data_IF_838835348604
#
_entry.id   IF_838835348604
#
_cell.length_a   1.000
_cell.length_b   1.000
_cell.length_c   1.000
_cell.angle_alpha   90.00
_cell.angle_beta   90.00
_cell.angle_gamma   90.00
#
_symmetry.space_group_name_H-M   'P 1'
#
loop_
_entity.id
_entity.type
_entity.pdbx_description
1 polymer ?
#
# COMPACT_ATOMS: atom_id res chain seq x y z
N UNK A 1 -25.82 -68.01 -21.16
CA UNK A 1 -25.65 -68.15 -22.71
C UNK A 1 -25.53 -66.57 -23.40
N UNK A 2 -24.03 -66.69 -24.01
CA UNK A 2 -23.88 -65.31 -24.98
C UNK A 2 -24.57 -64.28 -25.09
N UNK A 3 -24.36 -63.08 -25.04
CA UNK A 3 -23.41 -62.12 -26.46
C UNK A 3 -24.24 -61.74 -26.99
N UNK A 4 -24.30 -60.01 -26.64
CA UNK A 4 -23.38 -59.36 -27.87
C UNK A 4 -23.88 -57.83 -27.84
N UNK A 5 -22.66 -57.11 -28.11
CA UNK A 5 -22.98 -55.88 -27.59
C UNK A 5 -23.16 -54.74 -28.42
N UNK A 6 -23.94 -53.37 -27.55
CA UNK A 6 -24.38 -51.93 -28.30
C UNK A 6 -23.82 -50.98 -27.49
N UNK A 7 -22.96 -49.90 -27.28
CA UNK A 7 -22.46 -48.91 -26.90
C UNK A 7 -23.03 -47.93 -27.00
N UNK A 8 -23.69 -47.18 -26.08
CA UNK A 8 -24.54 -45.70 -26.21
C UNK A 8 -23.12 -44.94 -25.02
N UNK A 9 -22.36 -44.25 -25.14
CA UNK A 9 -21.41 -43.29 -24.32
C UNK A 9 -22.38 -42.03 -23.53
N UNK A 10 -22.82 -41.85 -22.58
CA UNK A 10 -22.97 -40.58 -22.11
C UNK A 10 -21.75 -40.04 -21.03
N UNK A 11 -21.04 -39.16 -21.99
CA UNK A 11 -20.36 -38.56 -21.25
C UNK A 11 -20.68 -37.38 -20.36
N UNK A 12 -20.68 -37.75 -19.05
CA UNK A 12 -21.38 -36.76 -17.97
C UNK A 12 -20.03 -36.35 -17.29
N UNK A 13 -19.47 -34.83 -17.99
CA UNK A 13 -18.71 -34.07 -17.99
C UNK A 13 -19.13 -33.86 -16.29
N UNK A 14 -18.98 -34.65 -15.20
CA UNK A 14 -18.51 -33.88 -13.71
C UNK A 14 -17.41 -32.90 -14.03
N UNK A 15 -17.70 -31.66 -13.83
CA UNK A 15 -16.93 -30.86 -13.75
C UNK A 15 -16.28 -30.93 -12.19
N UNK A 16 -15.42 -31.60 -11.98
CA UNK A 16 -14.87 -31.59 -10.13
C UNK A 16 -14.48 -30.15 -9.47
N UNK A 17 -16.03 -29.42 -9.35
CA UNK A 17 -15.65 -28.28 -8.35
C UNK A 17 -14.85 -28.41 -7.00
N UNK A 18 -13.26 -28.78 -7.38
CA UNK A 18 -12.28 -28.62 -6.07
C UNK A 18 -12.31 -26.89 -5.96
N UNK A 19 -12.92 -26.69 -4.96
CA UNK A 19 -13.22 -25.98 -4.16
C UNK A 19 -12.11 -25.54 -3.48
N UNK A 20 -11.82 -24.25 -4.11
CA UNK A 20 -10.82 -23.40 -3.07
C UNK A 20 -11.51 -23.04 -1.76
N UNK A 21 -12.07 -23.33 -0.91
CA UNK A 21 -11.82 -22.79 0.81
C UNK A 21 -10.91 -22.14 1.02
N UNK A 22 -10.69 -21.07 0.61
CA UNK A 22 -9.60 -20.42 1.09
C UNK A 22 -10.60 -20.48 2.49
N UNK A 23 -9.33 -20.73 3.41
CA UNK A 23 -9.44 -20.52 4.72
C UNK A 23 -9.58 -19.56 5.22
N UNK A 24 -10.94 -18.29 5.64
CA UNK A 24 -10.63 -17.37 6.41
C UNK A 24 -10.17 -16.85 7.30
N UNK A 25 -9.75 -18.48 7.91
CA UNK A 25 -8.99 -17.88 9.61
C UNK A 25 -7.84 -17.32 8.65
N UNK A 26 -7.17 -17.33 7.98
CA UNK A 26 -5.71 -16.70 7.91
C UNK A 26 -5.62 -15.51 7.95
N UNK A 27 -6.93 -14.74 7.63
CA UNK A 27 -6.93 -12.83 7.65
C UNK A 27 -6.71 -12.24 9.18
N UNK A 28 -7.52 -12.97 10.17
CA UNK A 28 -7.67 -12.86 11.62
C UNK A 28 -6.42 -12.85 12.20
N UNK A 29 -5.43 -13.89 12.10
CA UNK A 29 -4.41 -14.05 12.64
C UNK A 29 -3.06 -12.91 12.15
N UNK A 30 -3.25 -12.34 11.50
CA UNK A 30 -2.28 -11.33 10.71
C UNK A 30 -2.69 -10.13 11.35
N UNK A 31 -3.60 -9.47 12.23
CA UNK A 31 -3.96 -8.55 13.10
C UNK A 31 -3.47 -8.08 14.29
N UNK A 32 -2.88 -9.64 15.01
CA UNK A 32 -2.78 -9.46 16.15
C UNK A 32 -0.97 -9.63 16.23
N UNK A 33 0.11 -8.85 15.19
CA UNK A 33 1.45 -9.47 15.10
C UNK A 33 2.28 -8.10 14.80
N UNK A 34 1.78 -6.94 15.21
CA UNK A 34 2.52 -5.90 14.20
C UNK A 34 3.62 -5.45 14.10
N UNK A 35 4.66 -6.31 14.33
CA UNK A 35 6.10 -6.00 14.29
C UNK A 35 7.29 -6.93 14.81
N UNK A 36 6.80 -7.97 13.81
CA UNK A 36 7.95 -9.17 13.97
C UNK A 36 7.97 -9.80 12.42
N UNK A 37 9.13 -9.98 12.01
CA UNK A 37 9.63 -10.02 10.82
C UNK A 37 9.15 -12.07 10.58
N UNK A 38 8.44 -12.84 9.77
CA UNK A 38 8.05 -14.21 9.78
C UNK A 38 9.24 -15.07 9.01
N UNK A 39 10.08 -16.02 9.21
CA UNK A 39 10.84 -16.57 8.29
C UNK A 39 9.73 -17.87 7.78
N UNK A 40 10.12 -17.84 6.50
CA UNK A 40 9.29 -18.90 5.61
C UNK A 40 9.62 -19.87 4.91
N UNK A 41 11.11 -19.73 4.66
CA UNK A 41 11.78 -21.35 4.53
C UNK A 41 13.59 -21.17 4.54
N UNK A 42 13.75 -22.03 4.31
CA UNK A 42 15.40 -22.63 3.96
C UNK A 42 16.15 -23.20 3.02
N UNK A 43 16.32 -22.72 2.12
CA UNK A 43 16.91 -23.73 1.56
C UNK A 43 18.40 -22.90 0.98
N UNK A 44 19.48 -23.88 0.58
CA UNK A 44 20.70 -23.33 0.59
C UNK A 44 21.37 -21.90 0.86
N UNK A 45 21.04 -22.00 2.70
CA UNK A 45 21.59 -20.57 3.37
C UNK A 45 20.66 -19.21 2.84
N UNK A 46 19.97 -19.84 2.01
CA UNK A 46 18.55 -18.50 1.73
C UNK A 46 17.78 -18.40 2.99
N UNK A 47 17.75 -16.76 3.03
CA UNK A 47 16.77 -16.70 4.28
C UNK A 47 15.73 -15.25 3.76
N UNK A 48 14.44 -16.36 3.52
CA UNK A 48 13.18 -14.89 3.45
C UNK A 48 12.63 -14.50 4.65
N UNK A 49 12.38 -13.30 5.10
CA UNK A 49 11.87 -12.27 5.65
C UNK A 49 10.22 -11.90 5.10
N UNK A 50 9.38 -11.74 5.65
CA UNK A 50 8.12 -10.99 5.07
C UNK A 50 7.57 -10.08 6.22
N UNK A 51 7.46 -8.56 5.74
CA UNK A 51 6.74 -7.56 6.42
C UNK A 51 5.84 -6.64 5.57
N UNK A 52 4.61 -6.81 6.15
CA UNK A 52 3.95 -5.42 5.74
C UNK A 52 3.40 -4.39 6.51
N UNK A 53 3.07 -3.40 5.86
CA UNK A 53 2.70 -1.79 6.35
C UNK A 53 1.63 -2.10 5.61
N UNK A 54 0.72 -1.14 6.28
CA UNK A 54 -0.62 -0.68 5.90
C UNK A 54 -1.36 0.65 6.35
N UNK A 55 -1.77 1.41 5.46
CA UNK A 55 -2.22 2.50 5.23
C UNK A 55 -3.64 3.27 4.77
N UNK A 56 -4.13 3.78 5.19
CA UNK A 56 -5.86 3.88 4.38
C UNK A 56 -5.90 6.09 4.34
N UNK A 57 -6.41 5.96 3.27
CA UNK A 57 -7.00 7.82 2.88
C UNK A 57 -8.31 7.09 2.78
N UNK A 58 -8.88 7.84 3.81
CA UNK A 58 -10.46 7.66 4.22
C UNK A 58 -10.75 9.03 3.30
N UNK A 59 -10.33 9.81 3.47
CA UNK A 59 -10.82 10.88 1.75
C UNK A 59 -11.53 10.12 1.03
N UNK A 60 -10.56 9.50 -0.14
CA UNK A 60 -10.40 9.33 -1.03
C UNK A 60 -11.08 8.14 -1.62
N UNK A 61 -10.94 6.65 -0.14
CA UNK A 61 -11.28 5.61 0.21
C UNK A 61 -10.21 4.76 -0.53
N UNK A 62 -9.09 5.12 -0.01
CA UNK A 62 -7.61 4.35 -0.71
C UNK A 62 -6.80 3.53 0.00
N UNK A 63 -7.31 2.27 0.11
CA UNK A 63 -6.13 1.33 0.92
C UNK A 63 -4.71 1.19 0.70
N UNK A 64 -3.59 1.07 1.19
CA UNK A 64 -2.58 1.38 0.84
C UNK A 64 -1.83 0.01 1.04
N UNK A 65 -1.37 -0.75 0.77
CA UNK A 65 -0.92 -2.10 1.07
C UNK A 65 0.93 -2.44 1.19
N UNK A 66 1.80 -2.25 1.55
CA UNK A 66 3.31 -2.24 1.44
C UNK A 66 3.69 -3.91 1.91
N UNK A 67 3.80 -4.73 0.76
CA UNK A 67 4.14 -6.36 1.16
C UNK A 67 5.72 -6.33 0.47
N UNK A 68 6.49 -5.94 1.88
CA UNK A 68 7.79 -6.68 1.64
C UNK A 68 8.74 -7.97 1.77
N UNK A 69 9.04 -8.52 0.54
CA UNK A 69 10.16 -9.87 0.83
C UNK A 69 11.30 -9.47 0.93
N UNK A 70 11.89 -9.68 2.08
CA UNK A 70 13.20 -9.55 1.73
C UNK A 70 14.30 -10.85 1.83
N UNK A 71 15.11 -10.38 0.93
CA UNK A 71 16.25 -11.90 0.64
C UNK A 71 17.60 -12.00 1.45
N UNK A 72 18.02 -12.41 1.93
CA UNK A 72 19.06 -12.71 2.67
C UNK A 72 19.78 -13.75 2.59
N UNK A 73 20.84 -13.14 1.41
CA UNK A 73 21.61 -14.48 0.14
C UNK A 73 22.79 -14.31 0.68
N UNK A 74 23.87 -15.05 0.98
CA UNK A 74 25.28 -14.69 1.59
C UNK A 74 25.78 -14.53 0.73
N UNK A 75 25.59 -15.30 -0.82
CA UNK A 75 26.18 -15.10 -1.70
C UNK A 75 25.65 -14.02 -3.26
N UNK A 76 24.89 -12.97 -2.35
CA UNK A 76 24.55 -11.79 -2.88
C UNK A 76 25.23 -10.56 -2.68
N UNK A 77 26.52 -9.89 -3.19
CA UNK A 77 26.59 -8.64 -2.70
C UNK A 77 25.89 -7.62 -2.43
N UNK A 78 24.92 -7.73 -2.90
CA UNK A 78 23.51 -6.57 -2.49
C UNK A 78 22.71 -7.43 -1.64
N UNK A 79 21.18 -6.60 -0.80
CA UNK A 79 20.13 -6.96 -0.14
C UNK A 79 19.25 -6.79 -1.37
N UNK A 80 18.31 -7.67 -1.67
CA UNK A 80 17.59 -8.01 -2.30
C UNK A 80 16.14 -7.52 -1.55
N UNK A 81 15.01 -6.89 -2.15
CA UNK A 81 13.76 -6.54 -1.43
C UNK A 81 12.46 -6.87 -2.45
N UNK A 82 11.59 -8.12 -1.93
CA UNK A 82 10.15 -7.95 -3.31
C UNK A 82 9.63 -6.82 -3.04
N UNK A 83 9.31 -5.61 -3.56
CA UNK A 83 7.85 -4.49 -2.50
C UNK A 83 6.72 -4.70 -4.03
N UNK A 84 5.49 -5.26 -3.17
CA UNK A 84 4.50 -5.52 -3.64
C UNK A 84 3.37 -4.53 -3.03
N UNK A 85 2.43 -3.93 -3.76
CA UNK A 85 0.87 -3.39 -3.14
C UNK A 85 -0.18 -4.36 -3.38
N UNK A 86 -0.01 -6.11 -3.23
CA UNK A 86 -0.87 -7.02 -3.30
C UNK A 86 -2.03 -6.40 -1.92
N UNK A 87 -2.95 -6.80 -2.47
CA UNK A 87 -4.20 -6.35 -1.10
C UNK A 87 -4.31 -4.54 -1.16
N UNK A 88 -4.07 -4.18 -1.97
CA UNK A 88 -4.20 -2.42 -1.69
C UNK A 88 -5.34 -2.38 -2.52
N UNK A 89 -6.35 -0.94 -2.16
CA UNK A 89 -7.59 -0.97 -3.42
C UNK A 89 -7.62 0.79 -3.44
N UNK A 90 -8.52 0.96 -4.70
CA UNK A 90 -8.99 2.44 -4.71
C UNK A 90 -10.33 2.20 -5.06
N UNK A 91 -10.86 2.54 -4.58
CA UNK A 91 -13.03 2.58 -4.73
C UNK A 91 -12.68 3.33 -5.70
N UNK A 92 -13.60 3.05 -6.76
CA UNK A 92 -14.03 3.54 -7.83
C UNK A 92 -14.44 5.04 -7.63
N UNK A 93 -15.73 5.47 -7.04
CA UNK A 93 -16.35 6.27 -6.62
C UNK A 93 -17.53 6.84 -7.72
N UNK A 94 -17.83 5.52 -8.48
CA UNK A 94 -18.95 5.68 -9.70
C UNK A 94 -20.03 6.28 -8.89
N UNK A 95 -20.65 7.26 -9.34
CA UNK A 95 -21.69 7.76 -8.93
C UNK A 95 -22.67 8.31 -10.41
N UNK A 96 -24.22 7.68 -11.09
CA UNK A 96 -24.84 8.16 -11.10
C UNK A 96 -26.09 8.71 -10.72
N UNK A 97 -26.46 9.76 -11.41
CA UNK A 97 -27.49 10.98 -11.35
C UNK A 97 -28.43 11.05 -12.76
N UNK A 98 -29.54 11.78 -12.23
CA UNK A 98 -30.22 11.82 -14.04
C UNK A 98 -31.68 12.67 -13.31
N UNK A 99 -32.18 12.85 -14.56
CA UNK A 99 -33.79 13.35 -14.79
C UNK A 99 -34.51 12.12 -16.10
N UNK A 100 -35.71 13.02 -16.11
CA UNK A 100 -36.40 12.33 -17.18
C UNK A 100 -35.91 12.75 -18.63
N UNK A 101 -35.19 13.99 -18.69
CA UNK A 101 -34.37 14.23 -19.99
C UNK A 101 -32.85 14.36 -20.05
N UNK A 102 -32.17 13.64 -18.86
CA UNK A 102 -30.61 13.45 -18.55
C UNK A 102 -30.31 12.41 -17.88
N UNK A 103 -28.83 12.31 -17.98
CA UNK A 103 -28.36 11.45 -17.22
C UNK A 103 -27.20 11.59 -17.41
N UNK A 104 -26.71 11.67 -15.89
CA UNK A 104 -25.34 11.63 -16.05
C UNK A 104 -24.13 10.33 -15.07
N UNK A 105 -22.98 10.14 -14.94
CA UNK A 105 -22.37 9.08 -14.61
C UNK A 105 -20.51 9.37 -14.37
N UNK A 106 -20.27 10.15 -13.36
CA UNK A 106 -19.18 10.39 -12.81
C UNK A 106 -18.21 8.98 -12.91
N UNK A 107 -17.23 8.41 -13.19
CA UNK A 107 -16.80 7.36 -13.45
C UNK A 107 -14.93 7.41 -13.46
N UNK A 108 -14.68 5.97 -12.96
CA UNK A 108 -12.73 6.15 -12.88
C UNK A 108 -12.64 5.52 -14.48
N UNK A 109 -11.93 6.77 -15.53
CA UNK A 109 -11.61 6.01 -16.96
C UNK A 109 -9.85 5.79 -16.59
N UNK A 110 -9.37 5.74 -15.67
CA UNK A 110 -8.14 4.84 -15.17
C UNK A 110 -7.96 4.99 -14.24
N UNK A 111 -6.70 4.42 -13.84
CA UNK A 111 -5.74 3.68 -12.34
C UNK A 111 -4.35 4.20 -12.52
N UNK A 112 -3.56 5.17 -11.58
CA UNK A 112 -1.97 4.91 -11.72
C UNK A 112 -1.56 4.13 -10.55
N UNK A 113 -0.30 4.12 -10.42
CA UNK A 113 0.01 3.23 -9.17
C UNK A 113 1.68 3.67 -9.57
N UNK A 114 2.38 4.65 -8.98
CA UNK A 114 3.89 4.83 -8.77
C UNK A 114 4.62 4.10 -7.84
N UNK A 115 5.82 3.47 -7.32
CA UNK A 115 6.82 3.39 -7.07
C UNK A 115 7.67 3.42 -7.26
N UNK A 116 8.60 4.73 -6.01
CA UNK A 116 9.62 5.97 -6.34
C UNK A 116 10.20 5.20 -5.33
N UNK A 117 11.47 5.60 -5.24
CA UNK A 117 12.66 5.53 -4.17
C UNK A 117 13.42 7.17 -4.06
N UNK A 118 13.33 7.36 -2.53
CA UNK A 118 13.35 8.57 -1.82
C UNK A 118 14.46 8.71 -0.81
N UNK A 119 15.09 7.42 -1.50
CA UNK A 119 16.54 7.80 -0.44
C UNK A 119 17.53 8.95 -0.85
N UNK A 120 17.83 10.06 0.81
CA UNK A 120 18.60 11.10 0.76
C UNK A 120 20.11 10.67 0.40
N UNK A 121 20.79 11.54 -0.14
CA UNK A 121 21.85 11.50 -0.05
C UNK A 121 22.85 11.06 0.40
N UNK A 122 22.78 10.99 2.13
CA UNK A 122 23.53 10.43 3.25
C UNK A 122 23.44 8.87 3.86
N UNK A 123 22.15 8.44 2.70
CA UNK A 123 21.79 6.99 3.61
C UNK A 123 22.72 6.19 3.52
N UNK A 124 24.01 5.84 2.98
CA UNK A 124 25.00 4.97 2.86
C UNK A 124 24.69 4.05 1.56
N UNK A 125 24.58 4.65 0.15
CA UNK A 125 24.78 4.24 -1.17
C UNK A 125 23.05 4.72 -1.47
N UNK A 126 22.97 4.16 -2.45
CA UNK A 126 21.57 4.27 -3.26
C UNK A 126 20.69 2.82 -3.48
N UNK A 127 19.96 2.91 -2.91
CA UNK A 127 18.96 1.95 -3.92
C UNK A 127 17.73 1.87 -4.76
N UNK A 128 18.14 0.92 -5.72
CA UNK A 128 17.99 0.61 -7.16
C UNK A 128 16.29 -0.17 -7.34
N UNK A 129 15.99 0.29 -8.19
CA UNK A 129 14.63 -0.77 -8.60
C UNK A 129 15.38 -1.54 -10.33
N UNK A 130 16.45 -2.29 -10.07
CA UNK A 130 16.03 -3.68 -11.12
C UNK A 130 15.10 -4.20 -11.77
N UNK A 131 14.06 -4.64 -10.69
CA UNK A 131 12.81 -5.17 -11.94
C UNK A 131 11.88 -4.56 -11.74
N UNK A 132 10.84 -4.86 -12.31
CA UNK A 132 9.69 -4.71 -12.24
C UNK A 132 8.20 -5.30 -13.31
N UNK A 133 7.11 -5.29 -12.38
CA UNK A 133 6.11 -6.19 -13.31
C UNK A 133 4.82 -5.55 -12.71
N UNK A 134 3.97 -6.06 -13.88
CA UNK A 134 3.99 -6.28 -15.01
C UNK A 134 4.85 -5.20 -15.77
N UNK A 135 5.64 -5.89 -17.01
CA UNK A 135 6.38 -5.22 -18.32
C UNK A 135 5.21 -4.76 -19.31
N UNK A 136 5.55 -3.88 -19.81
CA UNK A 136 4.78 -3.22 -21.26
C UNK A 136 3.98 -2.94 -21.34
N UNK A 137 2.52 -3.61 -22.17
CA UNK A 137 1.33 -3.10 -22.04
C UNK A 137 0.81 -4.51 -22.24
N UNK A 138 -0.15 -4.35 -21.40
CA UNK A 138 -0.81 -5.81 -20.97
C UNK A 138 -2.96 -5.12 -21.43
N UNK A 139 -3.09 -6.19 -22.69
CA UNK A 139 -4.39 -6.26 -22.94
C UNK A 139 -5.14 -6.91 -22.43
N UNK A 140 -4.93 -7.81 -21.57
CA UNK A 140 -5.67 -9.23 -21.82
C UNK A 140 -6.58 -8.34 -20.37
N UNK A 141 -7.56 -9.46 -19.95
CA UNK A 141 -8.83 -9.35 -19.09
C UNK A 141 -8.28 -8.82 -17.45
N UNK A 142 -6.89 -10.19 -17.64
CA UNK A 142 -6.42 -10.57 -16.81
C UNK A 142 -4.99 -10.83 -16.50
N UNK A 143 -4.82 -9.30 -15.39
CA UNK A 143 -2.84 -9.78 -15.49
C UNK A 143 -2.99 -11.01 -15.39
N UNK A 144 -1.45 -11.18 -14.97
CA UNK A 144 -0.76 -12.56 -14.68
C UNK A 144 1.01 -12.69 -14.69
N UNK A 145 1.87 -12.21 -14.44
CA UNK A 145 3.50 -12.18 -14.24
C UNK A 145 3.86 -13.01 -13.03
N UNK A 146 5.27 -13.60 -13.05
CA UNK A 146 5.73 -14.13 -11.84
C UNK A 146 7.37 -13.47 -12.19
N UNK A 147 7.76 -13.33 -10.78
CA UNK A 147 8.92 -12.60 -10.65
C UNK A 147 9.62 -13.61 -9.65
N UNK A 148 10.44 -14.14 -10.28
CA UNK A 148 11.43 -15.10 -9.56
C UNK A 148 13.02 -14.72 -9.33
N UNK A 149 13.56 -15.20 -8.05
CA UNK A 149 14.68 -14.69 -7.12
C UNK A 149 15.27 -15.75 -7.53
N UNK A 150 16.79 -16.01 -7.76
CA UNK A 150 18.02 -16.89 -7.47
C UNK A 150 18.77 -16.46 -6.43
N UNK A 151 19.68 -17.80 -5.75
CA UNK A 151 20.40 -17.99 -5.58
C UNK A 151 21.97 -16.87 -5.71
N UNK A 152 22.49 -15.96 -5.59
CA UNK A 152 23.67 -15.01 -6.25
C UNK A 152 22.63 -14.04 -6.95
N UNK A 153 21.47 -13.39 -5.99
CA UNK A 153 20.93 -12.58 -6.69
C UNK A 153 20.66 -12.31 -7.65
N UNK A 154 20.00 -12.95 -8.64
CA UNK A 154 19.72 -13.43 -9.84
C UNK A 154 18.05 -12.74 -9.72
N UNK A 155 17.38 -11.98 -10.26
CA UNK A 155 16.21 -11.71 -10.72
C UNK A 155 15.63 -11.71 -11.78
N UNK A 156 14.37 -12.11 -12.20
CA UNK A 156 13.77 -12.27 -13.40
C UNK A 156 11.96 -11.90 -13.91
N UNK A 157 11.57 -11.99 -14.46
CA UNK A 157 10.20 -11.91 -14.80
C UNK A 157 9.29 -12.66 -15.86
N UNK A 158 8.63 -13.68 -16.07
CA UNK A 158 8.21 -14.44 -16.78
C UNK A 158 6.56 -13.96 -16.77
N UNK A 159 5.88 -13.85 -17.84
CA UNK A 159 4.89 -13.19 -17.98
C UNK A 159 3.55 -14.73 -18.81
N UNK A 160 2.45 -14.86 -18.12
CA UNK A 160 1.24 -15.76 -18.76
C UNK A 160 1.51 -17.35 -18.77
N UNK A 161 1.72 -17.75 -17.03
CA UNK A 161 1.05 -18.45 -16.39
C UNK A 161 1.23 -18.53 -15.28
N UNK A 162 -0.17 -19.03 -14.71
CA UNK A 162 -0.64 -19.11 -13.19
C UNK A 162 0.15 -20.83 -12.64
N UNK A 163 0.97 -20.65 -11.43
CA UNK A 163 2.16 -22.04 -11.48
C UNK A 163 1.46 -23.11 -11.37
N UNK A 164 1.35 -23.89 -12.38
CA UNK A 164 1.17 -25.38 -12.38
C UNK A 164 2.51 -26.17 -13.13
N UNK A 165 3.53 -25.59 -14.13
CA UNK A 165 4.95 -25.72 -14.27
C UNK A 165 6.00 -24.76 -14.76
N UNK A 166 6.44 -24.03 -13.74
CA UNK A 166 8.19 -23.72 -13.36
C UNK A 166 8.60 -24.63 -12.03
N UNK A 167 8.46 -25.23 -12.20
CA UNK A 167 10.15 -25.84 -11.75
C UNK A 167 11.22 -26.30 -12.17
N UNK A 168 12.07 -25.14 -12.26
CA UNK A 168 13.60 -24.98 -12.90
C UNK A 168 14.09 -24.08 -12.37
N UNK A 169 14.18 -22.98 -12.84
CA UNK A 169 15.21 -22.11 -12.97
C UNK A 169 15.29 -21.04 -11.55
N UNK A 170 14.63 -20.90 -10.63
CA UNK A 170 14.49 -19.67 -9.46
C UNK A 170 14.43 -20.28 -8.46
N UNK A 171 15.09 -19.92 -7.06
CA UNK A 171 14.96 -20.19 -5.99
C UNK A 171 13.93 -20.13 -5.41
N UNK A 172 13.11 -18.96 -5.47
CA UNK A 172 11.68 -18.08 -4.96
C UNK A 172 11.03 -17.67 -5.89
N UNK A 173 9.84 -17.68 -5.94
CA UNK A 173 8.92 -16.85 -7.10
C UNK A 173 7.91 -16.10 -5.99
N UNK A 174 7.04 -15.04 -6.94
CA UNK A 174 6.48 -13.78 -6.44
C UNK A 174 5.17 -13.80 -7.83
N UNK A 175 4.02 -14.18 -7.55
CA UNK A 175 3.25 -13.59 -8.35
C UNK A 175 2.38 -12.82 -8.64
N UNK A 176 1.86 -12.36 -9.33
CA UNK A 176 0.86 -11.04 -9.55
C UNK A 176 -0.02 -11.45 -10.12
N UNK A 177 -1.48 -10.68 -9.57
CA UNK A 177 -2.73 -11.09 -10.93
C UNK A 177 -3.62 -9.84 -10.39
N UNK A 178 -4.49 -9.28 -11.29
CA UNK A 178 -5.54 -8.91 -11.40
C UNK A 178 -6.20 -8.84 -12.31
N UNK A 179 -7.23 -8.26 -12.40
CA UNK A 179 -8.66 -8.69 -13.25
C UNK A 179 -8.21 -6.31 -13.71
N UNK A 180 -8.62 -6.54 -15.40
CA UNK A 180 -8.73 -5.18 -16.25
C UNK A 180 -9.61 -5.24 -17.19
N UNK A 181 -10.75 -6.08 -16.81
CA UNK A 181 -11.85 -6.12 -17.72
C UNK A 181 -11.93 -4.38 -18.74
N UNK A 182 -11.67 -4.68 -19.63
CA UNK A 182 -12.32 -3.29 -20.93
C UNK A 182 -10.99 -2.32 -20.33
N UNK A 183 -10.08 -2.38 -20.22
CA UNK A 183 -8.71 -1.83 -19.42
C UNK A 183 -7.53 -2.27 -19.55
N UNK A 184 -6.69 -0.92 -20.07
CA UNK A 184 -5.30 -2.08 -20.88
C UNK A 184 -4.19 -1.30 -19.45
N UNK A 185 -3.26 -2.31 -19.06
CA UNK A 185 -2.15 -1.48 -18.06
C UNK A 185 -0.96 -1.48 -19.35
N UNK A 186 -0.35 0.05 -19.16
CA UNK A 186 0.73 0.40 -19.46
C UNK A 186 2.06 0.51 -18.52
N UNK A 187 3.09 0.49 -18.38
CA UNK A 187 4.09 0.60 -18.27
C UNK A 187 4.76 1.52 -18.70
N UNK A 188 4.58 3.10 -18.27
CA UNK A 188 4.78 3.79 -18.99
C UNK A 188 6.46 4.92 -18.34
N UNK A 189 6.89 4.32 -17.54
CA UNK A 189 8.21 4.77 -16.78
C UNK A 189 8.14 3.73 -15.84
N UNK A 190 10.38 3.50 -16.27
CA UNK A 190 10.83 1.85 -15.93
C UNK A 190 12.71 2.62 -15.53
N UNK A 191 12.69 3.20 -14.24
CA UNK A 191 14.48 3.45 -14.06
C UNK A 191 14.24 3.18 -12.85
N UNK A 192 15.88 3.08 -12.62
CA UNK A 192 16.47 2.71 -11.46
C UNK A 192 15.90 3.19 -10.33
N UNK A 193 14.51 4.65 -10.29
CA UNK A 193 14.43 5.18 -8.82
C UNK A 193 13.07 4.87 -9.05
N UNK A 194 12.47 4.99 -10.48
CA UNK A 194 10.65 4.74 -10.14
C UNK A 194 10.09 4.06 -11.33
N UNK A 195 9.36 3.78 -10.73
CA UNK A 195 8.31 2.59 -11.91
C UNK A 195 6.69 3.46 -11.73
N UNK A 196 5.79 3.38 -12.99
CA UNK A 196 4.63 3.73 -13.20
C UNK A 196 4.07 2.90 -14.03
N UNK A 197 3.01 2.61 -13.55
CA UNK A 197 1.83 1.44 -14.14
C UNK A 197 0.75 2.64 -14.32
N UNK A 198 -0.16 2.55 -15.55
CA UNK A 198 -0.99 3.09 -16.06
C UNK A 198 -2.12 2.32 -16.46
N UNK A 199 -3.33 1.98 -15.58
CA UNK A 199 -4.59 1.05 -16.25
C UNK A 199 -5.50 2.20 -16.72
N UNK A 200 -5.65 1.96 -18.07
CA UNK A 200 -6.66 3.33 -18.85
C UNK A 200 -7.67 2.24 -19.40
N UNK A 201 -9.03 2.79 -19.23
CA UNK A 201 -10.28 2.38 -20.14
C UNK A 201 -9.95 2.07 -21.60
N UNK A 202 -9.98 0.68 -21.59
CA UNK A 202 -9.35 0.97 -23.39
C UNK A 202 -11.13 1.18 -24.26
N UNK A 203 -11.58 0.11 -23.77
CA UNK A 203 -13.03 0.10 -25.17
C UNK A 203 -13.90 -1.01 -24.03
N UNK A 204 -15.59 -0.28 -24.22
CA UNK A 204 -16.92 -1.74 -24.19
C UNK A 204 -16.42 -2.66 -24.85
N UNK A 205 -17.23 -3.63 -24.77
CA UNK A 205 -17.26 -5.01 -25.61
C UNK A 205 -17.76 -4.48 -26.68
N UNK A 206 -18.56 -3.60 -26.91
CA UNK A 206 -19.04 -3.09 -28.15
C UNK A 206 -17.95 -2.06 -29.31
N UNK A 207 -17.23 -1.69 -28.73
CA UNK A 207 -16.25 -0.95 -29.20
C UNK A 207 -15.85 0.41 -29.66
N UNK A 208 -16.81 0.69 -27.78
CA UNK A 208 -16.72 2.40 -27.63
C UNK A 208 -15.40 2.39 -26.72
N UNK A 209 -14.80 3.88 -27.28
CA UNK A 209 -14.08 4.25 -26.48
C UNK A 209 -14.50 5.66 -25.75
N UNK A 210 -13.35 6.11 -24.84
CA UNK A 210 -13.70 7.11 -24.30
C UNK A 210 -13.62 8.46 -25.09
N UNK A 211 -13.14 8.44 -26.42
CA UNK A 211 -13.30 9.65 -27.60
C UNK A 211 -14.27 9.26 -28.50
N UNK A 212 -14.53 8.11 -29.09
CA UNK A 212 -15.35 7.89 -29.62
C UNK A 212 -17.13 8.70 -29.61
N UNK A 213 -17.21 9.08 -31.14
CA UNK A 213 -18.47 9.49 -31.15
C UNK A 213 -19.09 9.64 -32.62
N UNK A 214 -19.96 9.36 -32.92
CA UNK A 214 -20.94 9.52 -33.82
C UNK A 214 -21.61 11.06 -33.85
N UNK A 215 -21.99 11.20 -35.31
CA UNK A 215 -22.68 12.53 -35.55
C UNK A 215 -24.87 13.17 -34.86
N UNK A 216 -24.62 11.88 -34.84
CA UNK A 216 -26.32 11.53 -34.30
C UNK A 216 -26.48 11.27 -32.89
N UNK A 217 -25.91 10.58 -32.35
CA UNK A 217 -25.95 9.78 -31.02
C UNK A 217 -24.61 10.10 -29.91
N UNK A 218 -23.76 10.82 -30.72
CA UNK A 218 -22.54 11.67 -29.73
C UNK A 218 -21.47 9.75 -29.33
N UNK A 219 -21.14 10.05 -28.08
CA UNK A 219 -20.57 8.64 -27.50
C UNK A 219 -21.79 7.76 -26.55
N UNK A 220 -21.56 6.86 -27.44
CA UNK A 220 -22.36 5.41 -27.06
C UNK A 220 -22.02 4.76 -25.46
N UNK A 221 -20.76 5.16 -24.76
CA UNK A 221 -20.28 3.90 -24.00
C UNK A 221 -20.83 3.64 -22.94
N UNK A 222 -22.00 4.29 -22.60
CA UNK A 222 -22.66 3.78 -21.61
C UNK A 222 -24.14 3.94 -21.90
N UNK A 223 -24.52 4.42 -23.11
CA UNK A 223 -25.66 4.85 -23.32
C UNK A 223 -26.82 3.03 -23.64
N UNK A 224 -27.98 2.78 -23.06
CA UNK A 224 -28.51 1.61 -23.08
C UNK A 224 -29.41 1.59 -24.36
N UNK A 225 -30.41 2.58 -24.79
CA UNK A 225 -30.73 3.34 -25.93
C UNK A 225 -30.98 4.55 -26.63
N UNK A 226 -30.90 4.51 -27.63
CA UNK A 226 -30.82 5.73 -28.59
C UNK A 226 -32.20 6.69 -28.37
N UNK A 227 -33.92 5.91 -28.07
CA UNK A 227 -34.76 6.26 -28.43
C UNK A 227 -35.54 5.98 -27.56
N UNK A 228 -35.44 5.53 -26.51
CA UNK A 228 -36.24 4.88 -25.09
C UNK A 228 -35.47 5.39 -23.94
N UNK A 229 -36.07 5.09 -23.12
CA UNK A 229 -36.28 5.59 -21.24
C UNK A 229 -35.71 6.85 -20.98
N UNK A 230 -35.95 7.02 -19.95
CA UNK A 230 -35.97 8.27 -19.19
C UNK A 230 -34.21 8.38 -19.16
N UNK A 231 -33.92 9.47 -18.86
CA UNK A 231 -32.35 9.70 -18.39
C UNK A 231 -31.79 9.45 -17.42
N UNK A 232 -32.58 9.35 -16.61
CA UNK A 232 -32.02 8.20 -14.87
C UNK A 232 -31.88 6.78 -15.20
N UNK A 233 -32.46 6.47 -16.16
CA UNK A 233 -32.77 4.50 -16.15
C UNK A 233 -32.09 4.49 -17.75
N UNK A 234 -31.61 5.16 -18.65
CA UNK A 234 -30.94 5.24 -19.72
C UNK A 234 -29.22 5.28 -19.58
N UNK A 235 -28.80 4.81 -18.63
CA UNK A 235 -27.55 4.53 -18.35
C UNK A 235 -26.94 3.23 -18.36
N UNK A 236 -26.05 2.35 -18.36
CA UNK A 236 -25.66 1.19 -18.11
C UNK A 236 -26.12 1.10 -16.94
N UNK A 237 -26.71 -0.06 -16.62
CA UNK A 237 -26.75 0.06 -14.70
C UNK A 237 -25.30 -0.72 -13.86
N UNK A 238 -24.77 -0.07 -12.86
CA UNK A 238 -23.73 0.35 -12.22
C UNK A 238 -22.96 -1.43 -12.23
N UNK A 239 -24.40 -2.27 -11.78
CA UNK A 239 -23.89 -4.17 -11.75
C UNK A 239 -23.51 -4.60 -12.66
N UNK A 240 -23.55 -3.91 -14.04
CA UNK A 240 -22.92 -4.38 -15.19
C UNK A 240 -21.79 -3.24 -15.99
N UNK A 241 -21.03 -2.21 -15.39
CA UNK A 241 -19.89 -2.40 -15.45
C UNK A 241 -19.30 -2.69 -15.07
N UNK A 242 -17.74 -2.69 -15.79
CA UNK A 242 -16.49 -3.62 -15.54
C UNK A 242 -16.22 -3.53 -14.26
N UNK A 243 -15.67 -4.45 -13.40
CA UNK A 243 -15.60 -4.49 -12.01
C UNK A 243 -14.32 -2.94 -11.64
N UNK A 244 -13.27 -2.48 -12.61
CA UNK A 244 -12.78 -1.47 -12.24
C UNK A 244 -13.68 -0.21 -11.88
N UNK A 245 -14.91 -0.51 -12.66
CA UNK A 245 -15.74 1.12 -12.52
C UNK A 245 -16.74 1.09 -11.69
N UNK A 246 -17.51 -0.06 -11.25
CA UNK A 246 -18.75 -0.42 -9.76
C UNK A 246 -17.95 -0.98 -9.23
N UNK A 247 -17.21 -1.18 -8.88
CA UNK A 247 -16.32 -1.72 -7.42
C UNK A 247 -15.27 -0.53 -7.20
N UNK A 248 -14.26 -1.11 -7.73
CA UNK A 248 -12.63 0.10 -7.66
C UNK A 248 -11.63 -1.30 -8.26
N UNK A 249 -10.51 -0.77 -8.30
CA UNK A 249 -9.41 -1.46 -8.34
C UNK A 249 -8.23 -2.09 -7.27
N UNK A 250 -8.10 -3.32 -7.45
CA UNK A 250 -6.93 -3.93 -6.70
C UNK A 250 -5.47 -4.13 -7.22
N UNK A 251 -4.57 -2.74 -6.95
CA UNK A 251 -3.59 -3.01 -7.73
C UNK A 251 -2.59 -4.15 -7.28
N UNK A 252 -2.22 -5.40 -8.17
CA UNK A 252 -1.15 -6.27 -7.51
C UNK A 252 0.47 -5.96 -8.49
N UNK A 253 1.16 -4.57 -8.10
CA UNK A 253 2.40 -4.49 -8.93
C UNK A 253 3.31 -4.66 -7.77
N UNK A 254 4.48 -5.43 -8.30
CA UNK A 254 5.47 -6.02 -7.55
C UNK A 254 6.96 -5.28 -8.20
N UNK A 255 7.72 -4.67 -7.74
CA UNK A 255 9.16 -4.42 -7.88
C UNK A 255 10.07 -5.06 -7.06
N UNK A 256 11.05 -5.09 -7.42
CA UNK A 256 12.89 -5.52 -6.91
C UNK A 256 13.84 -4.67 -6.90
N UNK A 257 14.14 -4.46 -5.56
CA UNK A 257 14.74 -3.24 -4.84
C UNK A 257 16.04 -3.68 -4.71
N UNK A 258 17.08 -3.56 -5.04
CA UNK A 258 18.66 -3.44 -4.48
C UNK A 258 19.08 -2.63 -3.60
N UNK A 259 19.70 -2.94 -2.31
CA UNK A 259 20.56 -1.86 -1.88
C UNK A 259 22.06 -2.59 -1.51
N UNK A 260 22.87 -1.68 -1.28
CA UNK A 260 24.53 -1.97 -0.72
C UNK A 260 24.26 -3.29 0.42
N UNK A 261 25.36 -3.77 0.69
CA UNK A 261 25.18 -4.61 2.35
C UNK A 261 25.02 -3.27 3.22
N UNK A 262 25.77 -2.47 3.22
CA UNK A 262 25.49 -1.06 4.36
C UNK A 262 24.68 -0.36 4.69
N UNK A 263 23.59 -0.06 3.73
CA UNK A 263 22.33 0.17 3.80
C UNK A 263 21.51 0.18 4.95
N UNK A 264 21.70 0.74 5.73
CA UNK A 264 20.67 0.55 7.12
C UNK A 264 18.72 0.90 6.48
N UNK A 265 18.38 1.81 5.79
CA UNK A 265 17.48 2.15 5.74
C UNK A 265 17.01 3.05 4.46
N UNK A 266 15.54 2.72 3.93
CA UNK A 266 15.50 3.53 2.51
C UNK A 266 13.93 3.68 2.36
N UNK A 267 13.66 5.00 1.85
CA UNK A 267 12.50 5.90 1.84
C UNK A 267 11.61 5.42 0.35
N UNK A 268 10.58 5.12 0.81
CA UNK A 268 9.86 4.58 -0.36
C UNK A 268 8.79 5.27 -0.66
N UNK A 269 7.99 5.71 -1.67
CA UNK A 269 6.54 6.31 -1.73
C UNK A 269 6.48 5.30 -3.18
N UNK A 270 4.98 5.60 -2.37
CA UNK A 270 3.84 4.68 -3.40
C UNK A 270 2.66 5.71 -3.48
N UNK A 271 2.16 6.19 -4.66
CA UNK A 271 1.65 6.90 -5.34
C UNK A 271 0.26 6.71 -6.31
N UNK A 272 -1.16 6.17 -5.27
CA UNK A 272 -2.44 5.79 -6.36
C UNK A 272 -2.45 7.46 -6.87
N UNK A 273 -2.90 7.38 -8.23
CA UNK A 273 -3.89 8.10 -8.99
C UNK A 273 -5.36 7.47 -9.24
N UNK A 274 -6.46 8.58 -9.55
CA UNK A 274 -7.23 8.04 -10.17
C UNK A 274 -8.45 9.41 -11.43
N UNK A 275 -7.73 8.55 -12.42
CA UNK A 275 -8.43 9.62 -13.08
C UNK A 275 -10.09 9.66 -13.25
N UNK A 276 -11.11 10.22 -13.38
CA UNK A 276 -12.02 10.50 -13.23
C UNK A 276 -12.65 11.05 -14.35
N UNK A 277 -13.75 10.50 -14.81
CA UNK A 277 -14.84 11.36 -16.32
C UNK A 277 -16.07 11.59 -16.39
N UNK A 278 -16.83 11.90 -16.95
CA UNK A 278 -17.72 12.53 -16.42
C UNK A 278 -18.35 12.49 -17.34
N UNK A 279 -19.37 10.93 -17.73
CA UNK A 279 -20.21 10.47 -18.84
C UNK A 279 -21.94 11.36 -18.73
N UNK A 280 -22.53 11.55 -20.07
CA UNK A 280 -23.47 12.09 -19.81
C UNK A 280 -24.47 12.06 -21.58
N UNK A 281 -25.74 11.74 -20.89
CA UNK A 281 -26.49 11.86 -21.96
C UNK A 281 -27.67 12.67 -21.95
N UNK A 282 -28.20 12.86 -22.94
CA UNK A 282 -28.82 14.28 -22.88
C UNK A 282 -30.37 13.90 -23.63
N UNK A 283 -31.17 14.69 -23.93
CA UNK A 283 -32.56 13.85 -24.96
C UNK A 283 -32.66 15.74 -25.94
N UNK A 284 -31.80 14.92 -26.86
CA UNK A 284 -31.60 16.06 -28.06
C UNK A 284 -32.56 16.27 -28.97
N UNK A 285 -32.92 17.40 -29.25
CA UNK A 285 -33.84 17.55 -29.98
C UNK A 285 -35.24 17.54 -30.28
N UNK A 286 -35.54 16.51 -29.24
CA UNK A 286 -36.74 15.99 -28.85
C UNK A 286 -36.98 14.25 -29.90
N UNK A 287 -35.73 13.80 -30.00
CA UNK A 287 -35.84 13.03 -30.84
C UNK A 287 -35.25 11.89 -30.78
N UNK A 288 -33.99 11.92 -29.72
CA UNK A 288 -33.02 10.85 -29.46
C UNK A 288 -31.74 10.83 -28.70
N UNK A 289 -31.37 10.22 -27.87
CA UNK A 289 -30.40 10.53 -26.73
C UNK A 289 -28.68 10.86 -27.69
N UNK A 290 -28.48 11.84 -26.96
CA UNK A 290 -27.17 11.99 -27.25
C UNK A 290 -26.03 11.86 -26.41
N UNK A 291 -24.74 11.46 -26.48
CA UNK A 291 -24.62 10.81 -25.46
C UNK A 291 -23.00 12.19 -25.45
N UNK A 292 -21.87 12.05 -24.27
CA UNK A 292 -20.90 12.31 -23.96
C UNK A 292 -19.97 12.64 -23.27
N UNK A 293 -18.33 12.58 -23.60
CA UNK A 293 -17.80 11.72 -22.81
C UNK A 293 -16.68 13.05 -22.27
N UNK A 294 -16.01 13.46 -21.27
CA UNK A 294 -15.38 14.52 -20.89
C UNK A 294 -14.40 14.03 -19.72
N UNK A 295 -13.43 14.55 -19.38
CA UNK A 295 -12.30 14.73 -18.30
C UNK A 295 -12.87 15.35 -17.65
N UNK A 296 -13.33 15.18 -16.13
CA UNK A 296 -13.43 15.72 -14.56
C UNK A 296 -12.44 16.00 -14.09
N UNK A 297 -11.58 15.13 -13.39
CA UNK A 297 -10.33 15.41 -12.61
C UNK A 297 -9.25 14.62 -12.11
N UNK A 298 -8.29 14.53 -11.68
CA UNK A 298 -7.01 13.14 -11.10
C UNK A 298 -7.10 13.49 -9.57
N UNK A 299 -7.39 12.38 -8.71
CA UNK A 299 -7.18 12.25 -7.31
C UNK A 299 -5.90 11.49 -6.98
N UNK A 300 -5.21 11.86 -6.02
CA UNK A 300 -3.83 11.79 -5.95
C UNK A 300 -3.60 11.44 -4.33
N UNK A 301 -3.26 10.42 -4.27
CA UNK A 301 -2.44 9.92 -2.45
C UNK A 301 -1.14 9.94 -2.87
N UNK A 302 -0.52 10.01 -2.07
CA UNK A 302 1.05 9.56 -1.90
C UNK A 302 1.67 8.84 -0.50
N UNK A 303 1.72 7.56 -0.11
CA UNK A 303 2.00 7.03 0.81
C UNK A 303 3.23 7.11 1.26
N UNK A 304 3.83 7.14 2.27
CA UNK A 304 5.89 6.96 2.20
C UNK A 304 6.13 5.66 3.34
N UNK A 305 6.97 5.28 2.81
CA UNK A 305 7.29 3.82 3.52
C UNK A 305 8.91 3.42 3.56
N UNK A 306 9.02 3.38 4.84
CA UNK A 306 10.46 3.28 5.28
C UNK A 306 11.12 1.74 4.88
N UNK A 307 11.65 1.16 4.33
CA UNK A 307 12.19 -0.47 4.29
C UNK A 307 13.42 -0.10 5.08
N UNK A 308 13.32 -1.14 6.11
CA UNK A 308 14.64 -1.34 6.97
C UNK A 308 15.53 -2.68 7.03
N UNK A 309 16.26 -2.50 6.11
CA UNK A 309 17.21 -3.88 5.48
C UNK A 309 17.68 -4.67 6.57
N UNK A 310 18.16 -3.87 7.41
CA UNK A 310 18.90 -4.44 9.16
C UNK A 310 17.49 -5.57 9.76
N UNK A 311 16.50 -4.42 9.58
CA UNK A 311 15.73 -5.55 10.81
C UNK A 311 14.53 -6.53 9.78
N UNK A 312 14.80 -6.22 8.68
CA UNK A 312 13.97 -6.75 7.49
C UNK A 312 12.41 -6.25 7.66
N UNK A 313 12.37 -5.22 7.57
CA UNK A 313 10.83 -4.53 8.40
C UNK A 313 10.66 -3.23 7.60
N UNK A 314 8.90 -3.29 7.10
CA UNK A 314 8.94 -1.97 5.92
C UNK A 314 7.82 -1.50 7.07
N UNK A 315 7.50 -0.19 7.23
CA UNK A 315 6.92 0.89 8.30
C UNK A 315 6.37 2.00 7.95
N UNK A 316 5.22 2.68 7.73
CA UNK A 316 5.03 3.97 7.63
C UNK A 316 6.28 4.74 8.16
N UNK A 317 6.60 6.12 6.93
CA UNK A 317 7.12 7.30 7.30
C UNK A 317 6.79 7.63 8.82
N UNK A 318 5.55 8.23 8.80
CA UNK A 318 4.94 8.52 10.18
C UNK A 318 5.19 7.69 11.59
N UNK A 319 4.81 6.14 11.23
CA UNK A 319 5.59 5.51 12.59
C UNK A 319 6.91 5.44 12.96
N UNK A 320 7.67 5.43 11.69
CA UNK A 320 8.90 5.54 12.19
C UNK A 320 9.58 6.70 13.00
N UNK A 321 8.79 8.01 12.15
CA UNK A 321 8.82 9.71 13.08
C UNK A 321 8.47 9.44 14.05
N UNK A 322 7.48 9.27 14.97
CA UNK A 322 6.93 8.99 15.89
C UNK A 322 7.93 7.75 17.14
N UNK A 323 8.20 7.04 16.24
CA UNK A 323 9.31 5.66 16.99
C UNK A 323 10.49 6.46 17.65
N UNK A 324 10.98 7.06 16.38
CA UNK A 324 12.55 8.32 16.58
C UNK A 324 12.03 9.57 17.64
N UNK A 325 11.34 10.05 17.89
CA UNK A 325 10.71 11.19 18.63
C UNK A 325 10.92 10.47 20.24
N UNK A 326 10.12 9.39 20.45
CA UNK A 326 9.67 8.64 21.55
C UNK A 326 10.99 8.31 21.92
N UNK A 327 11.93 7.50 21.25
CA UNK A 327 13.26 7.29 21.84
C UNK A 327 14.03 8.59 22.42
N UNK A 328 13.94 9.63 21.74
CA UNK A 328 14.95 10.68 21.56
C UNK A 328 14.32 11.79 23.19
N UNK A 329 12.79 11.68 23.43
CA UNK A 329 12.14 11.70 24.41
C UNK A 329 12.46 11.01 25.56
N UNK A 330 12.64 9.82 25.90
CA UNK A 330 12.78 9.00 26.86
C UNK A 330 14.21 9.15 27.22
N UNK A 331 15.42 9.31 26.19
CA UNK A 331 16.79 9.63 26.66
C UNK A 331 16.78 10.99 27.00
N UNK A 332 16.14 11.62 26.86
CA UNK A 332 16.29 12.91 27.16
C UNK A 332 15.46 13.28 28.84
N UNK A 333 14.64 12.60 29.18
CA UNK A 333 14.11 11.99 30.69
C UNK A 333 14.95 11.21 31.10
N UNK A 334 16.08 10.46 30.70
CA UNK A 334 16.63 9.48 31.44
C UNK A 334 17.95 10.41 31.83
N UNK A 335 18.48 11.56 30.78
CA UNK A 335 19.62 12.16 31.23
C UNK A 335 19.08 13.30 32.24
N UNK A 336 17.96 13.63 32.14
CA UNK A 336 17.04 14.45 33.20
C UNK A 336 17.33 14.17 34.86
N UNK A 337 16.88 12.79 34.38
CA UNK A 337 16.52 12.60 36.26
C UNK A 337 17.58 11.76 36.30
N UNK A 338 19.18 11.91 35.73
CA UNK A 338 20.18 11.24 36.41
C UNK A 338 21.27 12.87 36.83
N UNK A 339 20.95 14.06 35.90
CA UNK A 339 21.63 15.26 36.09
C UNK A 339 20.45 15.71 37.39
N UNK A 340 19.19 15.71 37.44
CA UNK A 340 18.88 15.99 38.90
C UNK A 340 19.22 15.29 39.95
N UNK A 341 19.20 14.16 39.79
CA UNK A 341 19.86 13.56 41.01
C UNK A 341 21.61 13.62 41.73
N UNK A 342 22.04 14.40 40.19
CA UNK A 342 23.21 14.50 40.77
C UNK A 342 23.29 16.06 41.29
N UNK A 343 22.65 17.28 40.63
CA UNK A 343 21.78 18.26 41.02
C UNK A 343 22.02 18.77 42.73
N UNK A 344 20.70 17.95 43.27
CA UNK A 344 20.39 17.45 44.58
C UNK A 344 21.61 17.41 45.18
N UNK A 345 22.33 16.78 44.95
CA UNK A 345 23.87 16.50 45.52
C UNK A 345 24.85 17.01 45.60
N UNK A 346 24.74 18.34 44.64
CA UNK A 346 26.25 19.65 44.16
C UNK A 346 25.29 21.15 44.50
N UNK A 347 26.10 21.67 45.20
CA UNK A 347 25.77 23.17 45.14
C UNK A 347 26.29 24.15 44.07
N UNK A 348 26.55 23.77 42.68
CA UNK A 348 26.56 24.97 41.26
C UNK A 348 25.88 24.58 40.57
N UNK A 349 25.37 25.44 39.67
CA UNK A 349 24.80 25.23 38.02
C UNK A 349 25.95 25.70 37.04
N UNK A 350 25.54 24.74 36.37
CA UNK A 350 26.31 25.17 35.23
C UNK A 350 25.50 25.32 34.10
N UNK A 351 25.93 25.73 33.00
CA UNK A 351 25.31 26.50 31.69
C UNK A 351 24.54 25.59 30.70
N UNK A 352 24.77 23.46 30.61
CA UNK A 352 24.23 22.91 30.17
C UNK A 352 23.24 22.40 31.04
N UNK A 353 23.05 22.74 31.97
CA UNK A 353 21.80 22.52 33.16
C UNK A 353 20.63 23.34 32.46
N UNK A 354 21.26 24.26 32.69
CA UNK A 354 20.12 25.79 32.81
C UNK A 354 19.82 25.31 31.02
N UNK A 355 20.03 24.77 30.11
CA UNK A 355 19.33 25.02 28.37
C UNK A 355 18.72 23.24 29.07
N UNK A 356 18.93 22.65 29.57
CA UNK A 356 18.30 21.12 29.51
C UNK A 356 16.56 21.56 30.45
N UNK A 357 17.49 22.56 31.36
CA UNK A 357 15.84 22.38 32.20
C UNK A 357 14.83 23.61 31.34
N UNK A 358 14.98 24.80 30.26
CA UNK A 358 14.61 25.39 29.53
C UNK A 358 13.52 24.12 28.16
N UNK A 359 14.74 23.34 28.06
CA UNK A 359 14.09 22.40 26.93
C UNK A 359 13.35 21.48 27.57
N UNK A 360 12.85 20.99 29.09
CA UNK A 360 12.01 20.70 30.02
C UNK A 360 11.03 21.34 30.33
N UNK A 361 10.95 22.73 30.49
CA UNK A 361 9.68 23.98 30.65
C UNK A 361 8.94 23.81 29.68
N UNK A 362 9.76 23.88 28.00
CA UNK A 362 9.28 23.66 26.94
C UNK A 362 8.03 22.30 26.53
N UNK A 363 8.66 21.26 27.21
CA UNK A 363 8.32 20.20 26.94
C UNK A 363 6.82 19.89 27.78
N UNK A 364 6.99 20.15 29.20
CA UNK A 364 5.68 20.23 30.36
C UNK A 364 4.57 21.17 29.65
N UNK A 365 5.25 22.51 28.80
CA UNK A 365 4.52 23.45 28.44
C UNK A 365 3.39 22.74 27.32
N UNK A 366 4.42 21.66 27.01
CA UNK A 366 3.47 20.98 25.66
C UNK A 366 3.04 19.55 25.67
N UNK A 367 2.65 19.45 26.97
CA UNK A 367 2.56 18.32 27.40
C UNK A 367 2.46 17.32 27.36
N UNK A 368 4.06 16.70 26.87
CA UNK A 368 4.78 15.66 26.18
C UNK A 368 5.41 14.86 27.64
N UNK A 369 5.92 15.66 28.77
CA UNK A 369 6.23 14.97 30.27
C UNK A 369 5.34 15.35 30.88
N UNK A 370 5.36 14.51 32.07
CA UNK A 370 4.92 15.14 33.40
C UNK A 370 5.99 15.23 34.76
N UNK A 371 5.68 15.38 35.92
CA UNK A 371 6.75 15.79 36.70
C UNK A 371 6.10 15.35 37.90
N UNK A 372 6.17 14.06 38.57
CA UNK A 372 5.86 13.79 39.71
C UNK A 372 7.03 13.98 41.09
N UNK A 373 6.36 13.98 42.34
CA UNK A 373 7.59 14.34 43.22
C UNK A 373 7.22 12.59 44.04
N UNK A 374 8.48 11.86 44.13
CA UNK A 374 8.75 10.87 44.61
C UNK A 374 9.09 11.07 46.42
N UNK A 375 8.27 10.97 47.22
CA UNK A 375 8.52 11.04 48.41
C UNK A 375 9.62 10.16 48.72
N UNK A 376 10.65 10.07 49.78
CA UNK A 376 11.89 9.16 49.98
C UNK A 376 11.29 9.05 51.63
N UNK A 377 10.40 8.18 52.08
CA UNK A 377 10.35 8.71 53.13
C UNK A 377 11.13 8.20 54.54
N UNK A 378 12.37 7.79 54.30
CA UNK A 378 13.36 7.13 54.72
C UNK A 378 14.36 8.82 55.16
N UNK A 379 14.25 9.95 54.37
CA UNK A 379 14.87 11.53 54.45
C UNK A 379 13.79 12.21 55.04
N UNK A 380 13.03 12.10 55.90
CA UNK A 380 12.21 13.09 56.72
C UNK A 380 12.68 13.72 57.97
N UNK A 381 12.89 14.76 58.15
CA UNK A 381 13.89 15.49 59.24
C UNK A 381 12.70 16.12 59.66
N UNK A 382 12.48 16.34 61.06
CA UNK A 382 12.27 17.12 61.74
C UNK A 382 13.02 18.35 62.24
N UNK A 383 12.40 19.67 61.62
CA UNK A 383 13.47 20.62 62.36
C UNK A 383 13.08 21.47 63.67
N UNK A 384 14.25 21.68 64.53
CA UNK A 384 13.77 22.21 65.95
C UNK A 384 12.65 23.16 66.36
N UNK A 385 12.25 23.78 65.13
CA UNK A 385 11.10 24.67 65.15
C UNK A 385 9.38 24.01 64.97
N UNK A 386 9.56 22.35 64.72
CA UNK A 386 8.24 21.43 64.46
C UNK A 386 8.31 22.11 63.30
N UNK A 387 8.71 22.22 62.11
CA UNK A 387 8.56 21.97 60.71
C UNK A 387 9.55 20.73 59.84
N UNK A 388 8.71 20.23 59.01
CA UNK A 388 8.88 19.44 58.67
C UNK A 388 9.60 18.86 57.40
N UNK A 389 11.06 18.61 57.17
CA UNK A 389 11.38 18.48 55.63
C UNK A 389 10.88 16.93 55.15
N UNK A 390 10.31 17.01 54.05
CA UNK A 390 10.30 15.40 52.99
C UNK A 390 11.40 15.64 52.41
N UNK A 391 12.91 14.66 52.80
CA UNK A 391 13.01 14.19 51.40
C UNK A 391 12.64 13.54 50.45
N UNK A 392 12.96 14.31 49.01
CA UNK A 392 12.25 13.40 48.17
C UNK A 392 13.07 13.55 46.69
N UNK A 393 12.72 12.84 45.62
CA UNK A 393 12.90 13.48 44.22
C UNK A 393 11.89 13.62 43.35
N UNK A 394 12.23 15.01 42.43
CA UNK A 394 11.75 14.97 41.37
C UNK A 394 11.76 13.99 40.38
N UNK A 395 10.79 13.27 39.73
CA UNK A 395 11.08 12.41 38.49
C UNK A 395 10.13 12.86 37.02
N UNK A 396 10.39 12.90 36.48
CA UNK A 396 10.21 13.09 34.81
C UNK A 396 9.47 11.60 34.32
N UNK A 397 8.25 11.74 33.94
CA UNK A 397 7.46 10.92 33.24
C UNK A 397 6.99 11.31 31.67
N UNK A 398 7.19 10.29 30.77
CA UNK A 398 6.12 10.58 29.49
C UNK A 398 5.08 10.75 30.18
N UNK A 399 4.12 11.52 29.14
CA UNK A 399 2.88 11.45 29.50
C UNK A 399 2.28 10.52 27.98
N UNK A 400 1.39 9.43 28.68
CA UNK A 400 1.16 8.22 27.37
C UNK A 400 0.27 8.62 26.20
#
# INVERSE_FOLDING_TARGET
MLKFKKIAAILLTAATITGCTASLNGVQAMAANKNKANVTENKKELKIYNSTAALEDSNLNMKFIANAKFFVDPFDNKRTVFLSTDGSFIKSGVKQQGSYWYGSMNWPSGYECSIEIKDEANSGGKTEIVSSTPTNTIKSSRVSNTMGYSVGGVVGVTSGKPMGNINASFNHSQNISYDQENFTTVQDENNLHKVNWKVQFDSTPDGYDRYYKTHFYGNEMYMKSRLSNAGNENLTSIDKLPSLISGGFSPNFLVALKAPKNKSQSLVEITFKKHMDFYEIKWARGRNWYGSNSYDCTKQVVKKFVIDWKKHTIKSFDEVQKEKETKELKELVTKLNNEYSAFMNSSATTPEEIAIQKRVEDLEAKNKITRTFEDNESETKILPDGGVIIGGKWVWELVK
#
